data_IF_463339290214
#
_entry.id   IF_463339290214
#
_cell.length_a   1.000
_cell.length_b   1.000
_cell.length_c   1.000
_cell.angle_alpha   90.00
_cell.angle_beta   90.00
_cell.angle_gamma   90.00
#
_symmetry.space_group_name_H-M   'P 1'
#
loop_
_entity.id
_entity.type
_entity.pdbx_description
1 polymer ?
#
# COMPACT_ATOMS: atom_id res chain seq x y z
N UNK A 1 -3.85 6.33 -7.79
CA UNK A 1 -3.12 6.02 -8.72
C UNK A 1 -2.74 7.72 -9.10
N UNK A 2 -3.69 8.07 -9.47
CA UNK A 2 -2.93 9.62 -9.97
C UNK A 2 -2.06 10.49 -8.97
N UNK A 3 -2.57 10.88 -7.49
CA UNK A 3 -1.67 11.28 -6.27
C UNK A 3 0.09 10.51 -6.72
N UNK A 4 0.03 9.60 -6.96
CA UNK A 4 1.26 8.58 -6.75
C UNK A 4 1.95 8.99 -7.86
N UNK A 5 1.27 8.90 -9.45
CA UNK A 5 2.13 9.22 -10.62
C UNK A 5 2.58 10.98 -10.54
N UNK A 6 2.07 11.55 -9.66
CA UNK A 6 2.24 12.93 -9.75
C UNK A 6 3.36 13.46 -8.85
N UNK A 7 3.62 12.61 -7.62
CA UNK A 7 4.59 12.39 -7.11
C UNK A 7 5.84 11.98 -7.15
N UNK A 8 5.72 10.70 -8.22
CA UNK A 8 6.68 10.08 -8.57
C UNK A 8 7.30 10.92 -9.95
N UNK A 9 6.57 11.61 -10.69
CA UNK A 9 7.02 12.60 -11.74
C UNK A 9 7.93 13.90 -10.96
N UNK A 10 7.35 13.90 -10.29
CA UNK A 10 8.09 15.11 -9.64
C UNK A 10 9.00 15.16 -9.65
N UNK A 11 9.66 13.73 -8.80
CA UNK A 11 10.80 13.69 -8.02
C UNK A 11 11.76 13.19 -9.21
N UNK A 12 11.13 12.39 -10.48
CA UNK A 12 11.76 12.47 -11.66
C UNK A 12 12.10 13.44 -12.46
N UNK A 13 11.29 14.45 -12.40
CA UNK A 13 11.96 15.69 -13.09
C UNK A 13 12.64 16.74 -12.30
N UNK A 14 12.99 16.50 -11.22
CA UNK A 14 13.61 17.09 -10.30
C UNK A 14 15.31 16.52 -10.23
N UNK A 15 15.27 14.72 -10.32
CA UNK A 15 16.60 14.49 -10.40
C UNK A 15 16.75 14.45 -11.98
N UNK A 16 16.02 14.49 -12.83
CA UNK A 16 16.61 14.81 -14.03
C UNK A 16 17.25 16.18 -14.20
N UNK A 17 16.14 17.22 -13.96
CA UNK A 17 16.79 18.40 -13.74
C UNK A 17 18.30 19.08 -13.17
N UNK A 18 18.79 18.43 -11.79
CA UNK A 18 19.62 18.51 -11.22
C UNK A 18 20.89 18.08 -12.19
N UNK A 19 20.48 16.20 -12.42
CA UNK A 19 21.65 15.32 -13.27
C UNK A 19 21.87 16.42 -14.26
N UNK A 20 21.05 17.32 -15.24
CA UNK A 20 21.48 18.09 -16.49
C UNK A 20 21.97 19.51 -15.91
N UNK A 21 21.77 19.92 -15.05
CA UNK A 21 22.61 20.38 -14.24
C UNK A 21 24.07 20.34 -14.11
N UNK A 22 24.18 19.30 -13.47
CA UNK A 22 25.12 18.68 -12.95
C UNK A 22 26.35 18.29 -14.56
N UNK A 23 25.95 18.04 -15.74
CA UNK A 23 26.84 17.63 -16.37
C UNK A 23 26.84 18.76 -17.46
N UNK A 24 25.97 19.60 -17.45
CA UNK A 24 26.11 20.92 -17.89
C UNK A 24 27.42 22.24 -17.48
N UNK A 25 28.36 21.95 -16.45
CA UNK A 25 29.40 22.69 -16.10
C UNK A 25 28.91 22.85 -14.86
N UNK A 26 27.87 22.33 -13.91
CA UNK A 26 28.46 22.18 -12.21
C UNK A 26 27.90 23.16 -11.84
N UNK A 27 27.90 23.67 -10.56
CA UNK A 27 27.84 24.80 -9.77
C UNK A 27 28.07 25.90 -10.07
N UNK A 28 29.11 26.00 -11.17
CA UNK A 28 29.93 27.09 -11.21
C UNK A 28 28.94 27.71 -12.57
N UNK A 29 28.58 26.84 -13.81
CA UNK A 29 27.71 27.25 -14.60
C UNK A 29 26.38 27.62 -14.15
N UNK A 30 26.11 27.42 -13.34
CA UNK A 30 24.17 27.96 -12.77
C UNK A 30 25.06 29.45 -12.04
N UNK A 31 25.82 29.06 -11.10
CA UNK A 31 26.42 30.76 -10.69
C UNK A 31 26.20 31.72 -11.78
N UNK A 32 26.72 31.18 -12.95
CA UNK A 32 27.12 32.18 -13.78
C UNK A 32 26.24 33.10 -14.52
N UNK A 33 24.73 32.57 -14.88
CA UNK A 33 23.52 32.75 -15.10
C UNK A 33 23.20 33.35 -14.25
N UNK A 34 22.94 32.94 -12.81
CA UNK A 34 22.93 33.84 -11.90
C UNK A 34 23.00 35.01 -11.09
N UNK A 35 24.64 35.00 -11.94
CA UNK A 35 25.44 36.32 -11.83
C UNK A 35 24.46 37.38 -12.77
N UNK A 36 23.68 37.32 -13.77
CA UNK A 36 23.77 38.14 -14.53
C UNK A 36 21.86 38.77 -13.92
N UNK A 37 21.62 37.95 -13.06
CA UNK A 37 20.23 38.16 -12.67
C UNK A 37 20.03 39.17 -11.16
N UNK A 38 19.55 40.30 -11.62
CA UNK A 38 19.44 40.72 -10.44
C UNK A 38 19.24 39.99 -8.82
N UNK A 39 19.31 40.93 -7.86
CA UNK A 39 19.01 40.77 -6.37
C UNK A 39 17.57 40.29 -6.09
N UNK A 40 16.38 40.86 -7.00
CA UNK A 40 15.27 40.29 -6.86
C UNK A 40 14.64 39.12 -7.16
N UNK A 41 15.54 38.84 -8.55
CA UNK A 41 15.59 37.28 -8.96
C UNK A 41 15.68 36.47 -8.83
N UNK A 42 17.45 36.72 -7.83
CA UNK A 42 17.98 35.50 -7.33
C UNK A 42 16.93 35.47 -6.16
N UNK A 43 16.34 36.38 -5.21
CA UNK A 43 15.36 35.75 -4.27
C UNK A 43 14.05 35.14 -4.70
N UNK A 44 13.45 35.49 -5.41
CA UNK A 44 12.67 35.25 -5.92
C UNK A 44 12.30 33.55 -6.00
N UNK A 45 13.61 33.47 -6.71
CA UNK A 45 14.15 31.84 -7.64
C UNK A 45 14.36 30.97 -6.52
N UNK A 46 15.43 31.59 -5.18
CA UNK A 46 15.29 30.88 -4.21
C UNK A 46 14.02 30.77 -3.30
N UNK A 47 13.26 31.62 -2.96
CA UNK A 47 11.96 31.48 -2.69
C UNK A 47 10.84 30.39 -3.03
N UNK A 48 10.83 30.22 -4.28
CA UNK A 48 10.41 29.84 -5.33
C UNK A 48 10.64 28.60 -5.30
N UNK A 49 11.90 28.12 -5.16
CA UNK A 49 12.45 26.73 -4.83
C UNK A 49 12.28 26.17 -3.74
N UNK A 50 12.15 26.58 -2.28
CA UNK A 50 11.78 26.53 -0.76
C UNK A 50 10.70 25.99 -1.15
N UNK A 51 9.67 26.89 -1.59
CA UNK A 51 8.20 26.61 -1.62
C UNK A 51 7.88 25.28 -1.88
N UNK A 52 8.32 25.09 -3.53
CA UNK A 52 8.09 23.95 -4.20
C UNK A 52 9.00 22.61 -3.46
N UNK A 53 9.89 22.55 -2.36
CA UNK A 53 10.78 21.16 -1.85
C UNK A 53 9.62 21.61 -0.70
N UNK A 54 9.03 22.53 -0.01
CA UNK A 54 8.40 22.49 1.54
C UNK A 54 7.02 21.74 1.24
N UNK A 55 6.41 22.05 -0.08
CA UNK A 55 5.65 21.38 -0.79
C UNK A 55 5.96 19.99 -1.34
N UNK A 56 6.26 19.95 -2.24
CA UNK A 56 6.36 18.07 -2.60
C UNK A 56 7.38 17.59 -1.51
N UNK A 57 8.43 18.06 -0.42
CA UNK A 57 9.01 17.08 0.08
C UNK A 57 8.41 17.02 1.03
N UNK A 58 7.64 17.77 2.10
CA UNK A 58 6.84 17.78 3.14
C UNK A 58 5.97 17.74 3.28
N UNK A 59 4.78 18.27 2.87
CA UNK A 59 3.44 18.66 2.59
C UNK A 59 2.74 17.65 1.96
N UNK A 60 3.46 17.16 1.00
CA UNK A 60 2.53 16.25 0.38
C UNK A 60 2.55 14.50 0.74
N UNK A 61 3.74 14.27 1.29
CA UNK A 61 4.12 13.21 2.61
C UNK A 61 3.42 13.23 3.35
N UNK A 62 3.02 13.94 4.56
CA UNK A 62 2.05 14.22 5.44
C UNK A 62 0.68 14.32 5.06
N UNK A 63 0.48 15.13 4.01
CA UNK A 63 -0.78 14.50 3.78
C UNK A 63 -1.61 13.17 2.75
N UNK A 64 0.03 12.54 3.07
CA UNK A 64 -0.28 11.01 2.19
C UNK A 64 -0.73 10.36 3.41
N UNK A 65 0.34 10.28 4.06
CA UNK A 65 -0.12 9.65 5.58
C UNK A 65 -1.02 9.84 6.56
N UNK A 66 -1.43 11.27 6.66
CA UNK A 66 -2.64 11.39 7.07
C UNK A 66 -4.18 11.17 6.74
N UNK A 67 -3.80 11.16 4.72
CA UNK A 67 -5.39 11.27 4.12
C UNK A 67 -5.39 9.26 4.02
N UNK A 68 -4.38 9.01 4.27
CA UNK A 68 -4.49 7.15 3.86
C UNK A 68 -5.89 6.94 5.12
N UNK A 69 -5.41 6.90 6.14
CA UNK A 69 -5.93 6.68 7.53
C UNK A 69 -7.37 7.42 7.63
N UNK A 70 -7.61 8.34 7.08
CA UNK A 70 -8.75 9.41 7.04
C UNK A 70 -9.96 8.51 6.02
N UNK A 71 -8.97 7.95 4.53
CA UNK A 71 -10.41 7.58 3.66
C UNK A 71 -9.56 5.89 3.33
N UNK A 72 -8.99 5.34 3.95
CA UNK A 72 -8.98 3.28 3.66
C UNK A 72 -10.52 3.43 2.97
N UNK A 73 -10.94 3.49 1.52
CA UNK A 73 -12.18 3.36 0.74
C UNK A 73 -13.09 2.80 1.03
N UNK A 74 -14.27 3.09 2.02
CA UNK A 74 -15.17 2.64 2.45
C UNK A 74 -16.35 1.75 1.38
N UNK A 75 -15.93 1.72 0.46
CA UNK A 75 -16.37 1.02 -0.33
C UNK A 75 -15.18 -0.05 -1.24
N UNK A 76 -15.58 -1.26 -2.05
CA UNK A 76 -14.87 -1.91 -2.95
C UNK A 76 -16.27 -2.53 -3.87
N UNK A 77 -15.88 -2.45 -4.85
CA UNK A 77 -17.09 -3.39 -6.18
C UNK A 77 -18.56 -2.94 -5.28
N UNK A 78 -18.53 -1.55 -5.10
CA UNK A 78 -20.04 -1.21 -4.48
C UNK A 78 -20.41 -1.96 -3.23
N UNK A 79 -19.64 -2.80 -2.23
CA UNK A 79 -20.11 -3.19 -1.32
C UNK A 79 -19.56 -1.71 -0.17
N UNK A 80 -20.05 -1.68 0.82
CA UNK A 80 -19.98 -0.90 1.65
C UNK A 80 -19.48 -2.01 3.12
N UNK A 81 -18.19 -1.40 3.62
CA UNK A 81 -18.10 -2.26 5.11
C UNK A 81 -18.06 -1.56 5.93
N UNK A 82 -18.41 -2.35 7.21
CA UNK A 82 -18.28 -1.89 8.32
C UNK A 82 -17.41 -1.35 9.24
N UNK A 83 -17.38 -0.95 10.04
CA UNK A 83 -15.72 -0.60 10.87
C UNK A 83 -14.91 -1.79 11.13
N UNK A 84 -15.33 -2.70 11.28
CA UNK A 84 -14.84 -4.02 11.49
C UNK A 84 -13.88 -5.12 10.38
N UNK A 85 -15.02 -4.55 9.11
CA UNK A 85 -14.46 -4.85 8.17
C UNK A 85 -13.36 -4.26 7.55
N UNK A 86 -13.38 -2.70 7.59
CA UNK A 86 -12.69 -1.60 7.52
C UNK A 86 -11.35 -1.92 8.00
N UNK A 87 -11.14 -2.59 9.50
CA UNK A 87 -10.39 -3.24 10.42
C UNK A 87 -9.13 -4.63 9.48
N UNK A 88 -10.39 -5.25 9.22
CA UNK A 88 -10.11 -6.86 8.79
C UNK A 88 -9.24 -6.60 7.66
N UNK A 89 -9.38 -5.39 6.86
CA UNK A 89 -8.70 -5.20 5.33
C UNK A 89 -7.29 -4.95 5.51
N UNK A 90 -7.01 -4.33 6.64
CA UNK A 90 -6.13 -2.84 7.11
C UNK A 90 -4.99 -4.44 7.82
N UNK A 91 -5.58 -5.22 8.32
CA UNK A 91 -5.30 -6.18 9.01
C UNK A 91 -4.48 -7.41 7.86
N UNK A 92 -5.35 -7.46 6.96
CA UNK A 92 -5.50 -8.01 5.97
C UNK A 92 -3.83 -7.90 5.68
N UNK A 93 -3.85 -6.75 4.83
CA UNK A 93 -2.91 -5.87 4.35
C UNK A 93 -1.54 -6.57 4.82
N UNK A 94 -1.56 -6.40 6.13
CA UNK A 94 -0.49 -6.69 7.28
C UNK A 94 0.23 -7.92 7.14
N UNK A 95 -1.08 -9.01 7.18
CA UNK A 95 -0.40 -10.02 8.00
C UNK A 95 -0.76 -11.41 6.16
N UNK A 96 -1.67 -10.98 5.55
CA UNK A 96 -2.07 -12.13 4.89
C UNK A 96 -1.49 -11.76 3.02
N UNK A 97 -1.50 -10.36 2.65
CA UNK A 97 -1.13 -10.05 1.00
C UNK A 97 -0.15 -10.78 1.02
N UNK A 98 0.97 -10.80 1.32
CA UNK A 98 1.67 -11.34 0.72
C UNK A 98 1.75 -12.70 0.71
N UNK A 99 1.03 -13.59 0.95
CA UNK A 99 0.74 -14.72 0.85
C UNK A 99 -0.24 -15.06 -0.16
N UNK A 100 -1.92 -14.10 -0.07
CA UNK A 100 -2.81 -14.76 -0.77
C UNK A 100 -3.00 -13.69 -1.59
N UNK A 101 -4.12 -14.00 -2.45
CA UNK A 101 -4.53 -13.16 -3.52
C UNK A 101 -5.83 -12.54 -2.68
N UNK A 102 -6.10 -11.27 -2.71
CA UNK A 102 -7.67 -10.84 -2.89
C UNK A 102 -7.76 -9.37 -3.41
N UNK A 103 -8.69 -9.15 -4.36
CA UNK A 103 -8.68 -7.72 -4.91
C UNK A 103 -9.17 -6.74 -4.24
N UNK A 104 -9.91 -6.92 -2.78
CA UNK A 104 -10.27 -5.93 -2.09
C UNK A 104 -9.46 -5.30 -0.95
N UNK A 105 -8.68 -6.31 -1.01
CA UNK A 105 -7.15 -5.77 -0.19
C UNK A 105 -6.05 -5.25 -1.49
N UNK A 106 -5.83 -5.16 -2.60
CA UNK A 106 -4.96 -5.28 -3.64
C UNK A 106 -3.69 -6.10 -3.00
N UNK A 107 -4.30 -7.40 -2.96
CA UNK A 107 -2.90 -8.51 -2.05
C UNK A 107 -3.21 -9.22 -3.68
N UNK A 108 -1.44 -10.11 -4.08
CA UNK A 108 -1.38 -10.40 -5.25
C UNK A 108 -0.79 -11.46 -4.74
N UNK A 109 -0.84 -12.07 -3.47
CA UNK A 109 0.42 -13.12 -3.11
C UNK A 109 -0.13 -14.58 -4.01
N UNK A 110 1.01 -15.48 -3.99
CA UNK A 110 0.36 -17.03 -4.94
C UNK A 110 0.99 -17.86 -3.98
N UNK A 111 1.27 -17.55 -2.73
CA UNK A 111 1.47 -18.76 -1.98
C UNK A 111 0.58 -19.74 -1.28
N UNK A 112 -0.58 -18.51 -0.60
CA UNK A 112 -1.80 -19.14 -0.24
C UNK A 112 -2.97 -19.37 -1.49
N UNK A 113 -4.31 -19.79 -1.54
CA UNK A 113 -4.85 -19.62 -2.28
C UNK A 113 -5.57 -18.60 -2.32
N UNK A 114 -5.95 -18.20 -4.15
CA UNK A 114 -6.83 -17.12 -4.42
C UNK A 114 -8.10 -16.76 -3.60
N UNK A 115 -8.47 -16.26 -2.82
CA UNK A 115 -9.76 -16.25 -1.79
C UNK A 115 -10.77 -15.48 -2.76
N UNK A 116 -10.74 -14.78 -3.52
CA UNK A 116 -11.81 -14.32 -5.20
C UNK A 116 -12.57 -15.61 -5.35
N UNK A 117 -11.04 -16.12 -5.94
CA UNK A 117 -11.25 -17.73 -6.45
C UNK A 117 -12.23 -18.59 -5.69
N UNK A 118 -11.55 -18.50 -4.05
CA UNK A 118 -12.13 -19.72 -3.30
C UNK A 118 -13.34 -19.35 -2.94
N UNK A 119 -13.43 -18.27 -2.33
CA UNK A 119 -14.84 -17.84 -1.99
C UNK A 119 -15.25 -18.95 -0.16
N UNK A 120 -13.93 -19.21 0.63
CA UNK A 120 -14.24 -19.38 1.63
C UNK A 120 -15.26 -18.91 2.88
N UNK A 121 -16.34 -19.45 3.07
CA UNK A 121 -17.09 -19.12 4.10
C UNK A 121 -16.56 -18.21 5.31
N UNK A 122 -17.25 -17.66 6.33
CA UNK A 122 -16.25 -16.56 7.74
C UNK A 122 -15.70 -17.69 8.60
N UNK A 123 -16.42 -18.63 8.97
CA UNK A 123 -16.25 -19.58 10.09
C UNK A 123 -14.98 -20.55 9.28
N UNK A 124 -14.65 -20.33 8.39
CA UNK A 124 -13.34 -21.52 7.47
C UNK A 124 -12.13 -20.63 7.85
N UNK A 125 -12.49 -18.94 7.30
CA UNK A 125 -11.40 -18.27 7.18
C UNK A 125 -10.79 -17.74 8.61
N UNK A 126 -11.85 -17.95 9.68
CA UNK A 126 -11.50 -17.83 10.88
C UNK A 126 -11.21 -18.74 11.44
N UNK A 127 -11.22 -20.30 11.22
CA UNK A 127 -10.66 -21.44 12.02
C UNK A 127 -9.27 -21.25 11.36
N UNK A 128 -9.00 -21.20 9.72
CA UNK A 128 -7.66 -20.98 9.51
C UNK A 128 -6.28 -20.21 9.98
N UNK A 129 -7.39 -18.93 10.17
CA UNK A 129 -6.60 -18.29 10.80
C UNK A 129 -5.86 -18.44 12.35
N UNK A 130 -6.64 -19.03 12.88
CA UNK A 130 -6.45 -19.38 14.40
C UNK A 130 -5.85 -20.51 14.27
N UNK A 131 -5.89 -21.87 14.06
CA UNK A 131 -5.43 -23.40 14.07
C UNK A 131 -4.10 -23.30 12.88
N UNK A 132 -4.16 -22.40 11.68
CA UNK A 132 -3.74 -22.25 10.72
C UNK A 132 -3.85 -23.90 10.09
N UNK A 133 -2.86 -24.70 8.60
CA UNK A 133 -2.43 -25.61 7.94
C UNK A 133 -1.37 -25.97 7.23
N UNK A 134 -1.41 -27.09 7.26
CA UNK A 134 -0.09 -27.79 6.35
C UNK A 134 -0.06 -28.35 5.51
N UNK A 135 0.65 -28.08 4.04
CA UNK A 135 0.62 -28.37 3.29
C UNK A 135 0.92 -30.16 2.69
N UNK A 136 1.05 -30.77 3.84
CA UNK A 136 1.21 -32.42 3.36
C UNK A 136 0.72 -32.83 4.90
N UNK A 137 -0.42 -32.36 5.61
CA UNK A 137 -0.72 -33.31 6.77
C UNK A 137 -0.65 -35.33 6.61
N UNK A 138 -0.31 -35.62 7.40
CA UNK A 138 -1.47 -36.74 7.35
C UNK A 138 -2.63 -36.94 7.34
N UNK A 139 -2.94 -38.58 6.32
CA UNK A 139 -4.19 -38.40 5.83
C UNK A 139 -5.53 -38.36 6.86
N UNK A 140 -5.18 -38.36 8.08
CA UNK A 140 -6.19 -38.07 8.99
C UNK A 140 -6.00 -36.51 10.07
N UNK A 141 -5.54 -36.03 9.65
CA UNK A 141 -5.44 -34.48 9.82
C UNK A 141 -6.28 -33.51 8.98
N UNK A 142 -7.10 -32.74 10.04
CA UNK A 142 -8.03 -31.97 8.98
C UNK A 142 -7.11 -30.98 8.54
N UNK A 143 -5.93 -30.47 8.82
CA UNK A 143 -5.43 -29.40 8.57
C UNK A 143 -4.77 -29.12 7.36
N UNK A 144 -5.26 -29.65 6.38
CA UNK A 144 -4.92 -29.35 4.80
C UNK A 144 -5.22 -28.23 4.29
N UNK A 145 -3.57 -27.78 4.23
CA UNK A 145 -3.71 -26.14 3.18
C UNK A 145 -4.42 -26.36 1.62
N UNK A 146 -5.14 -25.39 1.42
CA UNK A 146 -5.76 -25.26 -0.43
C UNK A 146 -5.05 -24.35 -0.82
N UNK A 147 -3.50 -24.36 -0.30
CA UNK A 147 -3.03 -23.35 -1.55
C UNK A 147 -1.03 -24.02 -1.32
N UNK A 148 -0.30 -23.81 -2.04
CA UNK A 148 1.06 -23.56 -1.41
C UNK A 148 1.72 -23.59 -0.47
N UNK A 149 2.67 -24.38 0.20
CA UNK A 149 3.26 -24.22 1.41
C UNK A 149 2.31 -24.58 2.79
N UNK A 150 2.57 -23.84 3.98
CA UNK A 150 2.01 -24.17 5.40
C UNK A 150 1.78 -22.81 5.92
N UNK A 151 0.19 -22.72 6.11
CA UNK A 151 -0.07 -21.27 6.82
C UNK A 151 0.26 -21.34 8.68
N UNK A 152 1.31 -20.67 9.02
CA UNK A 152 0.72 -20.68 10.41
C UNK A 152 -0.05 -20.33 11.22
N UNK A 153 -0.33 -21.24 12.52
CA UNK A 153 -1.48 -20.70 13.30
C UNK A 153 -1.79 -19.10 13.63
N UNK A 154 -2.59 -18.40 14.69
CA UNK A 154 -2.62 -17.46 15.27
C UNK A 154 -1.78 -16.01 15.03
N UNK A 155 -1.56 -15.64 13.12
CA UNK A 155 -1.00 -14.44 12.60
C UNK A 155 -2.03 -13.33 13.37
N UNK A 156 -3.62 -13.24 13.45
CA UNK A 156 -4.08 -12.64 14.23
C UNK A 156 -5.12 -13.06 15.01
N UNK A 157 -5.52 -13.10 16.42
CA UNK A 157 -6.44 -13.58 17.50
C UNK A 157 -7.75 -12.62 17.76
N UNK A 158 -8.61 -13.16 18.53
CA UNK A 158 -9.50 -12.43 19.11
C UNK A 158 -10.49 -11.55 18.01
N UNK A 159 -10.73 -10.59 18.63
CA UNK A 159 -11.38 -9.58 17.59
C UNK A 159 -11.24 -9.35 16.30
N UNK A 160 -9.92 -9.12 15.91
CA UNK A 160 -8.82 -9.20 14.79
C UNK A 160 -9.06 -10.51 13.87
N UNK A 161 -8.84 -11.59 14.76
CA UNK A 161 -9.16 -12.43 13.64
C UNK A 161 -10.61 -12.64 13.03
N UNK A 162 -11.76 -12.25 13.78
CA UNK A 162 -12.88 -11.77 13.54
C UNK A 162 -13.11 -10.95 12.28
N UNK A 163 -12.84 -10.20 12.46
CA UNK A 163 -12.44 -8.91 11.78
C UNK A 163 -12.15 -8.93 10.44
N UNK A 164 -10.92 -9.77 10.08
CA UNK A 164 -10.40 -10.48 8.77
C UNK A 164 -11.18 -11.34 8.33
N UNK A 165 -11.78 -12.34 9.06
CA UNK A 165 -12.38 -13.49 8.17
C UNK A 165 -13.75 -12.90 8.05
N UNK A 166 -14.45 -11.83 8.38
CA UNK A 166 -15.79 -10.99 8.13
C UNK A 166 -15.44 -10.33 6.73
N UNK A 167 -14.16 -9.56 6.97
CA UNK A 167 -13.51 -8.74 5.62
C UNK A 167 -13.90 -9.62 4.41
N UNK A 168 -12.80 -10.64 4.71
CA UNK A 168 -12.38 -11.83 3.47
C UNK A 168 -14.15 -12.27 3.04
N UNK A 169 -14.59 -12.89 4.00
CA UNK A 169 -16.14 -13.67 3.63
C UNK A 169 -17.35 -12.61 2.76
N UNK A 170 -17.10 -11.41 3.04
CA UNK A 170 -17.81 -10.37 2.47
C UNK A 170 -17.42 -9.74 1.02
N UNK A 171 -15.89 -9.79 0.87
CA UNK A 171 -15.44 -9.17 -0.40
C UNK A 171 -14.93 -10.05 -1.03
N UNK A 172 -14.93 -11.29 -0.87
CA UNK A 172 -13.99 -12.40 -1.76
C UNK A 172 -15.19 -12.91 -2.68
N UNK A 173 -14.78 -12.43 -4.03
CA UNK A 173 -15.31 -13.13 -5.50
C UNK A 173 -15.66 -11.87 -6.08
N UNK A 174 -15.53 -10.67 -5.55
CA UNK A 174 -16.51 -9.29 -5.58
C UNK A 174 -15.68 -8.27 -6.69
N UNK A 175 -14.18 -8.88 -6.95
CA UNK A 175 -13.21 -8.71 -7.97
C UNK A 175 -13.26 -9.06 -9.16
#
# INVERSE_FOLDING_TARGET
MLPVVAFVAFWVLLGLGLFFIAIRGGIGGARATLQTQSRRGRKAAGTIFAIVYAGFGVALPIVFLVGNHANASSQYAGVKLTAGEKQGRELFGEHCAVCHTLGAANANGKVGPNLDMLRPPESLVLHTIENGCLQNPPSDAPDACLGQGTMPPGLVQGRDAQNVAAFVAKVAGQA
#
